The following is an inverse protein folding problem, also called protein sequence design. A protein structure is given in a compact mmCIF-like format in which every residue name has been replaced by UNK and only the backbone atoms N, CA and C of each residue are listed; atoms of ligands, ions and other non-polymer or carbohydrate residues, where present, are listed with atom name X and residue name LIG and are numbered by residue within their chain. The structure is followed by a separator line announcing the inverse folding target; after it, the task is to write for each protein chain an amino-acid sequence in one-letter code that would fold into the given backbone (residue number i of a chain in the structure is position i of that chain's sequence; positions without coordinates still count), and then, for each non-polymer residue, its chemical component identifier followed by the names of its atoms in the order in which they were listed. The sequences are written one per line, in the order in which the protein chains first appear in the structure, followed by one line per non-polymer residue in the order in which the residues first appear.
data_IF_639644267202
#
_entry.id   IF_639644267202
#
_cell.length_a   1.000
_cell.length_b   1.000
_cell.length_c   1.000
_cell.angle_alpha   90.00
_cell.angle_beta   90.00
_cell.angle_gamma   90.00
#
_symmetry.space_group_name_H-M   'P 1'
#
loop_
_entity.id
_entity.type
_entity.pdbx_description
1 polymer ?
#
# COMPACT_ATOMS: atom_id res chain seq x y z
N UNK A 1 14.74 -53.68 26.27
CA UNK A 1 14.27 -52.06 26.50
C UNK A 1 14.19 -51.27 25.23
N UNK A 2 13.28 -50.06 24.97
CA UNK A 2 13.83 -49.65 23.57
C UNK A 2 15.17 -49.08 23.19
N UNK A 3 15.17 -49.21 21.88
CA UNK A 3 16.94 -49.16 21.41
C UNK A 3 16.45 -47.92 20.72
N UNK A 4 17.07 -46.28 20.87
CA UNK A 4 16.43 -45.20 20.09
C UNK A 4 18.09 -44.84 19.68
N UNK A 5 17.88 -43.90 18.58
CA UNK A 5 19.13 -43.36 17.60
C UNK A 5 19.30 -41.63 18.18
N UNK A 6 20.11 -41.43 19.22
CA UNK A 6 20.36 -40.48 19.36
C UNK A 6 20.53 -39.25 18.61
N UNK A 7 20.82 -39.24 17.24
CA UNK A 7 21.05 -38.82 16.19
C UNK A 7 19.32 -37.64 15.90
N UNK A 8 18.59 -38.53 16.10
CA UNK A 8 17.39 -37.87 15.94
C UNK A 8 17.27 -36.84 16.97
N UNK A 9 17.41 -36.80 18.08
CA UNK A 9 17.25 -35.57 19.19
C UNK A 9 18.10 -34.65 19.20
N UNK A 10 19.51 -34.94 18.80
CA UNK A 10 20.63 -33.90 19.41
C UNK A 10 21.35 -33.77 18.42
N UNK A 11 20.97 -33.59 17.06
CA UNK A 11 21.07 -33.19 15.62
C UNK A 11 21.57 -31.57 15.81
N UNK A 12 22.38 -30.78 15.58
CA UNK A 12 23.35 -31.48 14.66
C UNK A 12 24.39 -31.69 15.88
N UNK A 13 24.80 -31.94 16.98
CA UNK A 13 25.83 -31.98 18.23
C UNK A 13 26.10 -33.76 17.43
N UNK A 14 25.58 -34.69 17.24
CA UNK A 14 25.15 -36.04 17.35
C UNK A 14 25.07 -35.90 15.34
N UNK A 15 26.31 -36.11 14.88
CA UNK A 15 25.87 -36.12 13.49
C UNK A 15 25.69 -37.59 12.61
N UNK A 16 25.98 -38.35 13.39
CA UNK A 16 26.35 -40.10 12.60
C UNK A 16 25.02 -40.87 13.95
N UNK A 17 24.63 -41.96 12.96
CA UNK A 17 23.49 -42.87 13.76
C UNK A 17 24.14 -43.00 14.71
N UNK A 18 23.55 -42.99 15.66
CA UNK A 18 24.30 -43.66 17.40
C UNK A 18 22.94 -44.25 17.98
N UNK A 19 22.90 -45.69 17.97
CA UNK A 19 21.84 -46.25 18.85
C UNK A 19 22.69 -46.63 20.57
N UNK A 20 21.47 -46.13 20.96
CA UNK A 20 21.37 -46.75 22.29
C UNK A 20 20.14 -47.68 23.09
N UNK A 21 20.27 -48.44 23.58
CA UNK A 21 19.17 -48.88 25.14
C UNK A 21 19.05 -48.24 26.11
N UNK A 22 17.27 -47.67 25.93
CA UNK A 22 17.61 -46.86 27.34
C UNK A 22 16.08 -47.11 27.81
N UNK A 23 15.57 -46.80 28.84
CA UNK A 23 14.37 -47.39 29.79
C UNK A 23 13.56 -46.87 29.07
N UNK A 24 12.25 -47.62 28.94
CA UNK A 24 10.55 -46.96 28.24
C UNK A 24 10.52 -45.63 28.85
N UNK A 25 10.67 -45.27 30.05
CA UNK A 25 10.65 -43.99 30.75
C UNK A 25 11.03 -43.05 29.78
N UNK A 26 12.61 -43.09 29.89
CA UNK A 26 13.34 -41.78 29.03
C UNK A 26 12.69 -42.37 27.90
N UNK A 27 12.80 -42.90 27.02
CA UNK A 27 12.56 -43.13 25.48
C UNK A 27 10.87 -42.08 25.12
N UNK A 28 10.15 -42.41 26.45
CA UNK A 28 8.62 -41.32 26.16
C UNK A 28 8.96 -39.62 26.59
N UNK A 29 9.88 -39.92 27.68
CA UNK A 29 10.47 -38.28 28.11
C UNK A 29 10.92 -37.49 26.75
N UNK A 30 11.63 -38.03 25.85
CA UNK A 30 12.17 -38.02 24.67
C UNK A 30 11.49 -37.46 23.77
N UNK A 31 10.51 -38.13 23.37
CA UNK A 31 9.72 -38.17 22.80
C UNK A 31 8.85 -36.92 23.31
N UNK A 32 8.18 -36.89 24.39
CA UNK A 32 7.36 -35.62 24.75
C UNK A 32 7.93 -34.80 24.99
N UNK A 33 9.26 -34.29 24.76
CA UNK A 33 10.40 -33.46 24.63
C UNK A 33 9.72 -32.70 23.10
N UNK A 34 10.24 -33.48 22.00
CA UNK A 34 10.18 -33.69 20.79
C UNK A 34 8.54 -33.03 20.33
N UNK A 35 7.97 -33.46 21.22
CA UNK A 35 6.51 -32.90 20.74
C UNK A 35 6.39 -31.29 21.10
N UNK A 36 6.79 -31.00 22.38
CA UNK A 36 6.69 -29.66 23.03
C UNK A 36 7.72 -28.50 21.39
N UNK A 37 8.82 -28.80 21.87
CA UNK A 37 9.54 -28.27 20.84
C UNK A 37 8.85 -27.73 19.75
N UNK A 38 8.35 -28.99 19.24
CA UNK A 38 7.45 -28.85 17.02
C UNK A 38 6.14 -28.02 17.75
N UNK A 39 5.65 -28.26 18.65
CA UNK A 39 4.79 -27.32 19.02
C UNK A 39 4.74 -25.91 19.28
N UNK A 40 5.64 -25.49 20.02
CA UNK A 40 6.20 -24.28 20.37
C UNK A 40 6.75 -23.65 18.70
N UNK A 41 7.36 -24.42 17.51
CA UNK A 41 8.12 -23.91 16.38
C UNK A 41 6.77 -23.48 15.91
N UNK A 42 5.48 -24.53 15.99
CA UNK A 42 4.34 -24.20 15.01
C UNK A 42 3.94 -23.24 15.32
N UNK A 43 3.74 -23.14 17.14
CA UNK A 43 3.13 -21.62 17.46
C UNK A 43 4.05 -20.08 17.29
N UNK A 44 5.08 -20.30 17.13
CA UNK A 44 5.87 -19.29 16.64
C UNK A 44 5.65 -19.28 15.27
N UNK A 45 5.83 -19.57 14.40
CA UNK A 45 5.34 -19.73 13.24
C UNK A 45 4.35 -18.91 12.50
N UNK A 46 2.92 -19.80 13.18
CA UNK A 46 1.79 -19.52 12.86
C UNK A 46 1.07 -17.46 13.26
N UNK A 47 1.57 -17.47 15.03
CA UNK A 47 1.80 -16.11 15.16
C UNK A 47 3.06 -15.04 14.96
N UNK A 48 3.58 -15.52 14.32
CA UNK A 48 4.86 -14.86 14.21
C UNK A 48 5.84 -14.49 14.75
N UNK A 49 5.87 -14.62 15.89
CA UNK A 49 6.57 -14.18 17.07
C UNK A 49 7.75 -15.29 17.30
N UNK A 50 8.72 -14.27 16.53
CA UNK A 50 10.50 -14.35 16.83
C UNK A 50 11.24 -13.48 17.57
N UNK A 51 11.87 -13.82 18.17
CA UNK A 51 12.89 -13.31 18.88
C UNK A 51 13.77 -12.13 18.21
N UNK A 52 14.12 -11.16 18.40
CA UNK A 52 14.76 -10.11 18.26
C UNK A 52 16.18 -10.41 18.19
N UNK A 53 16.38 -11.72 18.75
CA UNK A 53 17.87 -12.32 18.45
C UNK A 53 18.39 -13.26 17.27
N UNK A 54 16.86 -13.67 17.04
CA UNK A 54 17.01 -14.93 16.06
C UNK A 54 17.65 -14.75 14.73
N UNK A 55 18.11 -13.44 14.03
CA UNK A 55 18.24 -13.16 12.94
C UNK A 55 17.77 -13.57 11.76
N UNK A 56 16.27 -13.84 11.69
CA UNK A 56 15.79 -14.55 10.41
C UNK A 56 15.66 -13.10 9.79
N UNK A 57 15.31 -13.75 8.32
CA UNK A 57 15.26 -12.38 7.16
C UNK A 57 14.03 -11.73 7.91
N UNK A 58 13.05 -12.10 8.62
CA UNK A 58 11.69 -11.35 8.89
C UNK A 58 12.22 -9.88 9.65
N UNK A 59 13.04 -10.22 10.47
CA UNK A 59 13.99 -8.81 11.46
C UNK A 59 14.66 -8.42 10.06
N UNK A 60 15.39 -8.46 9.13
CA UNK A 60 15.82 -7.91 7.95
C UNK A 60 14.93 -7.04 7.53
N UNK A 61 13.87 -8.01 7.22
CA UNK A 61 12.97 -6.96 6.24
C UNK A 61 11.92 -5.91 7.16
N UNK A 62 11.82 -6.26 8.50
CA UNK A 62 11.34 -5.09 9.51
C UNK A 62 12.38 -4.10 8.91
N UNK A 63 13.74 -4.10 9.53
CA UNK A 63 14.00 -3.43 9.74
C UNK A 63 14.80 -2.10 8.93
N UNK A 64 14.78 -2.99 7.44
CA UNK A 64 15.00 -2.37 6.09
C UNK A 64 14.24 -1.56 5.71
N UNK A 65 12.90 -2.30 5.74
CA UNK A 65 11.67 -1.59 4.80
C UNK A 65 10.39 -1.31 5.63
N UNK A 66 10.38 -1.23 6.98
CA UNK A 66 9.70 -0.58 7.94
C UNK A 66 10.02 1.06 7.83
N UNK A 67 8.98 1.79 7.21
CA UNK A 67 8.47 3.20 7.31
C UNK A 67 8.61 3.90 8.27
N UNK A 68 10.04 5.07 8.41
CA UNK A 68 9.53 5.91 9.34
C UNK A 68 8.30 6.39 9.99
N UNK A 69 8.20 6.59 11.20
CA UNK A 69 7.21 7.08 11.57
C UNK A 69 6.99 8.55 11.35
N UNK A 70 8.16 9.00 10.51
CA UNK A 70 7.99 10.73 9.81
C UNK A 70 7.35 10.63 8.55
N UNK A 71 7.64 9.52 7.83
CA UNK A 71 7.52 9.10 6.17
C UNK A 71 5.51 8.28 6.54
N UNK A 72 5.67 8.27 7.93
CA UNK A 72 4.11 7.48 7.93
C UNK A 72 2.99 8.78 7.90
N UNK A 73 3.55 9.71 8.80
CA UNK A 73 3.08 11.39 9.07
C UNK A 73 2.61 12.24 7.63
N UNK A 74 3.69 12.19 7.16
CA UNK A 74 4.29 12.75 5.81
C UNK A 74 3.09 12.37 4.89
N UNK A 75 2.88 11.22 4.52
CA UNK A 75 1.69 10.04 3.60
C UNK A 75 0.39 11.02 4.33
N UNK A 76 0.51 10.90 5.56
CA UNK A 76 -1.08 10.85 5.95
C UNK A 76 -1.65 12.37 5.64
N UNK A 77 -0.56 13.67 5.77
CA UNK A 77 -0.51 14.41 5.77
C UNK A 77 -0.91 14.90 3.94
N UNK A 78 -0.07 14.59 2.94
CA UNK A 78 -0.08 14.36 1.84
C UNK A 78 -1.53 13.55 0.97
N UNK A 79 -2.04 12.87 1.55
CA UNK A 79 -3.10 11.80 1.62
C UNK A 79 -4.25 12.84 2.07
N UNK A 80 -4.62 13.97 3.26
CA UNK A 80 -5.34 14.29 3.64
C UNK A 80 -5.47 16.03 2.97
N UNK A 81 -4.26 16.14 1.90
CA UNK A 81 -3.85 17.17 1.35
C UNK A 81 -4.52 16.94 -0.28
N UNK A 82 -4.46 15.45 -0.54
CA UNK A 82 -5.22 15.30 -2.10
C UNK A 82 -6.26 15.07 -1.92
N UNK A 83 -7.33 14.78 -0.87
CA UNK A 83 -8.71 14.48 -0.45
C UNK A 83 -9.10 16.29 -0.56
N UNK A 84 -8.57 16.85 -0.15
CA UNK A 84 -9.01 18.40 0.26
C UNK A 84 -8.92 19.18 -1.31
N UNK A 85 -7.76 18.83 -2.23
CA UNK A 85 -7.37 19.14 -3.25
C UNK A 85 -8.74 18.09 -4.36
N UNK A 86 -9.25 17.05 -4.40
CA UNK A 86 -10.25 16.55 -4.93
C UNK A 86 -11.67 16.80 -4.88
N UNK A 87 -11.83 17.56 -3.44
CA UNK A 87 -12.92 17.84 -2.54
C UNK A 87 -13.32 19.97 -4.00
N UNK A 88 -11.79 20.36 -3.18
CA UNK A 88 -11.90 22.11 -4.30
C UNK A 88 -12.38 21.99 -5.53
N UNK A 89 -11.71 20.56 -6.14
CA UNK A 89 -11.85 20.19 -7.20
C UNK A 89 -13.23 20.16 -7.94
N UNK A 90 -13.93 19.31 -7.30
CA UNK A 90 -15.62 18.81 -7.13
C UNK A 90 -16.46 20.50 -7.33
N UNK A 91 -16.46 20.95 -6.10
CA UNK A 91 -16.89 22.31 -5.80
C UNK A 91 -16.47 23.26 -6.79
N UNK A 92 -15.24 23.80 -7.41
CA UNK A 92 -14.89 24.21 -8.98
C UNK A 92 -15.49 23.67 -10.29
N UNK A 93 -15.91 22.79 -10.64
CA UNK A 93 -16.70 22.14 -11.08
C UNK A 93 -18.22 22.00 -11.12
N UNK A 94 -18.45 22.15 -9.95
CA UNK A 94 -20.03 22.77 -9.54
C UNK A 94 -20.65 24.07 -9.77
N UNK A 95 -19.37 25.23 -10.22
CA UNK A 95 -20.32 26.63 -10.75
C UNK A 95 -19.95 26.59 -12.45
N UNK A 96 -19.58 24.93 -12.89
CA UNK A 96 -19.43 25.42 -14.88
C UNK A 96 -20.86 25.15 -14.58
N UNK A 97 -20.96 25.71 -16.07
CA UNK A 97 -22.01 25.03 -17.23
C UNK A 97 -22.41 23.34 -17.13
N UNK A 98 -23.26 23.13 -17.31
CA UNK A 98 -23.15 21.28 -17.48
C UNK A 98 -22.30 20.69 -18.75
N UNK A 99 -22.67 21.89 -20.07
CA UNK A 99 -21.74 21.59 -20.95
C UNK A 99 -20.39 22.15 -20.72
N UNK A 100 -19.56 23.28 -20.14
CA UNK A 100 -18.14 23.12 -19.61
C UNK A 100 -17.85 22.13 -19.15
N UNK A 101 -18.29 21.46 -18.08
CA UNK A 101 -17.95 20.51 -16.87
C UNK A 101 -18.11 19.22 -18.05
N UNK A 102 -18.62 18.69 -18.59
CA UNK A 102 -18.97 17.58 -19.71
C UNK A 102 -17.76 17.55 -20.61
N UNK A 103 -17.57 18.81 -21.75
CA UNK A 103 -16.22 18.67 -21.98
C UNK A 103 -14.94 19.02 -21.76
N UNK A 104 -14.95 19.47 -20.28
CA UNK A 104 -13.69 19.55 -19.52
C UNK A 104 -13.33 17.81 -19.16
N UNK A 105 -14.20 17.38 -18.81
CA UNK A 105 -14.16 15.88 -18.33
C UNK A 105 -13.88 14.89 -19.46
N UNK A 106 -14.60 15.38 -20.50
CA UNK A 106 -14.12 14.57 -21.89
C UNK A 106 -12.66 14.72 -22.15
N UNK A 107 -12.51 16.18 -22.19
CA UNK A 107 -11.10 16.32 -22.66
C UNK A 107 -9.93 15.62 -21.71
N UNK A 108 -10.07 16.11 -20.76
CA UNK A 108 -8.87 15.54 -19.39
C UNK A 108 -9.13 14.36 -19.12
N UNK A 109 -9.74 13.64 -18.70
CA UNK A 109 -10.07 12.50 -17.61
C UNK A 109 -10.72 11.28 -18.96
N UNK A 110 -11.23 11.92 -19.66
CA UNK A 110 -11.49 10.90 -20.90
C UNK A 110 -10.25 10.93 -22.55
N UNK A 111 -9.42 11.68 -22.00
CA UNK A 111 -8.11 12.06 -23.43
C UNK A 111 -8.75 12.24 -25.19
N UNK A 112 -10.35 12.60 -24.58
CA UNK A 112 -10.44 13.10 -26.16
C UNK A 112 -10.02 14.16 -26.88
N UNK A 113 -9.82 14.39 -28.04
CA UNK A 113 -9.36 15.52 -28.66
C UNK A 113 -10.93 16.67 -28.67
N UNK A 114 -10.51 17.78 -29.30
CA UNK A 114 -11.67 18.90 -29.51
C UNK A 114 -12.21 18.25 -30.73
N UNK A 115 -11.58 17.92 -31.48
CA UNK A 115 -12.24 17.87 -32.65
C UNK A 115 -13.55 16.48 -32.15
N UNK A 116 -13.25 15.82 -31.31
CA UNK A 116 -14.25 14.84 -31.46
C UNK A 116 -15.21 14.83 -30.06
N UNK A 117 -14.67 15.85 -29.75
CA UNK A 117 -15.93 16.36 -28.33
C UNK A 117 -17.14 17.24 -28.97
N UNK A 118 -16.02 18.15 -29.82
CA UNK A 118 -17.07 18.75 -30.97
C UNK A 118 -18.28 17.88 -32.06
N UNK A 119 -17.59 16.72 -32.66
CA UNK A 119 -18.53 15.91 -33.94
C UNK A 119 -19.36 15.16 -32.73
N UNK A 120 -19.14 14.82 -31.55
CA UNK A 120 -19.96 13.75 -30.78
C UNK A 120 -21.10 14.62 -30.39
N UNK A 121 -20.75 16.04 -30.10
CA UNK A 121 -21.84 17.07 -29.88
C UNK A 121 -22.76 17.61 -30.77
N UNK A 122 -22.09 17.60 -32.06
CA UNK A 122 -22.92 18.19 -33.45
C UNK A 122 -22.23 19.68 -33.33
N UNK A 123 -20.95 20.01 -32.62
CA UNK A 123 -20.93 21.29 -32.35
C UNK A 123 -19.43 21.06 -33.07
N UNK A 124 -18.88 22.56 -33.55
CA UNK A 124 -17.39 22.66 -34.47
C UNK A 124 -16.14 22.30 -33.02
N UNK A 125 -15.44 22.00 -33.59
CA UNK A 125 -14.09 22.09 -32.91
C UNK A 125 -13.74 23.26 -32.23
N UNK A 126 -13.83 24.23 -32.91
CA UNK A 126 -13.46 25.86 -32.33
C UNK A 126 -14.40 25.97 -30.99
N UNK A 127 -15.83 25.45 -30.82
CA UNK A 127 -16.59 26.03 -30.02
C UNK A 127 -16.62 24.80 -29.04
N UNK A 128 -15.85 23.90 -28.94
CA UNK A 128 -15.65 22.49 -28.01
C UNK A 128 -14.97 23.05 -27.41
N UNK A 129 -13.48 23.72 -27.95
CA UNK A 129 -12.02 24.70 -28.24
C UNK A 129 -12.75 25.66 -26.73
N UNK A 130 -13.61 26.88 -27.32
CA UNK A 130 -14.33 27.67 -26.56
C UNK A 130 -14.55 27.39 -25.06
N UNK A 131 -15.54 26.72 -25.24
CA UNK A 131 -16.25 26.08 -24.13
C UNK A 131 -15.34 25.66 -23.14
N UNK A 132 -14.25 24.62 -23.74
CA UNK A 132 -13.10 24.28 -22.63
C UNK A 132 -12.20 25.10 -22.17
N UNK A 133 -12.04 26.18 -23.08
CA UNK A 133 -10.87 27.38 -22.62
C UNK A 133 -11.77 27.99 -21.18
N UNK A 134 -12.86 28.75 -21.80
CA UNK A 134 -13.60 29.44 -20.98
C UNK A 134 -14.59 29.04 -19.53
N UNK A 135 -14.39 27.35 -19.28
CA UNK A 135 -14.53 26.85 -18.22
C UNK A 135 -13.35 26.69 -17.32
N UNK A 136 -12.17 26.35 -17.90
CA UNK A 136 -10.78 26.82 -17.30
C UNK A 136 -10.44 28.04 -16.45
N UNK A 137 -10.68 28.71 -17.27
CA UNK A 137 -10.65 30.22 -16.98
C UNK A 137 -11.31 30.80 -15.98
N UNK A 138 -12.48 29.89 -15.27
CA UNK A 138 -13.95 30.27 -14.55
C UNK A 138 -13.39 29.28 -13.39
N UNK A 139 -13.01 28.65 -13.59
CA UNK A 139 -12.18 27.67 -12.53
C UNK A 139 -11.17 28.14 -11.93
N UNK A 140 -10.35 28.56 -12.67
CA UNK A 140 -9.15 29.57 -12.30
C UNK A 140 -9.68 30.67 -11.10
N UNK A 141 -10.28 31.29 -11.61
CA UNK A 141 -11.26 32.29 -10.70
C UNK A 141 -11.68 32.08 -9.55
N UNK A 142 -12.61 31.06 -9.70
CA UNK A 142 -13.31 30.34 -8.41
C UNK A 142 -11.92 29.99 -7.48
N UNK A 143 -10.80 29.38 -7.75
CA UNK A 143 -9.91 28.96 -6.85
C UNK A 143 -9.24 30.46 -6.45
N UNK A 144 -9.05 31.25 -7.37
CA UNK A 144 -8.97 32.73 -6.46
C UNK A 144 -9.11 33.36 -5.62
N UNK A 145 -10.67 33.64 -6.21
CA UNK A 145 -11.51 33.84 -4.96
C UNK A 145 -12.18 32.80 -3.79
N UNK A 146 -11.42 31.70 -3.28
CA UNK A 146 -11.51 30.69 -2.80
C UNK A 146 -9.89 31.09 -1.74
N UNK A 147 -9.28 31.92 -2.72
CA UNK A 147 -7.58 32.08 -2.24
C UNK A 147 -6.85 30.61 -1.76
N UNK A 148 -7.10 29.62 -2.62
CA UNK A 148 -6.82 28.48 -2.85
C UNK A 148 -5.51 28.43 -3.71
N UNK A 149 -6.00 29.59 -4.81
CA UNK A 149 -4.50 29.94 -5.74
C UNK A 149 -4.36 30.97 -5.40
N UNK A 150 -2.81 31.79 -5.64
CA UNK A 150 -2.54 32.85 -5.93
C UNK A 150 -2.64 33.64 -7.02
N UNK A 151 -3.21 35.22 -7.46
CA UNK A 151 -3.05 35.71 -8.45
C UNK A 151 -2.05 35.83 -8.67
N UNK A 152 -1.99 35.11 -10.20
CA UNK A 152 -1.24 35.57 -10.77
C UNK A 152 -0.81 37.29 -11.48
N UNK A 153 0.30 37.97 -11.05
CA UNK A 153 0.32 38.91 -12.43
C UNK A 153 0.49 38.68 -13.75
N UNK A 154 -0.74 39.15 -14.58
CA UNK A 154 -0.23 38.80 -15.89
C UNK A 154 0.71 40.18 -16.73
N UNK A 155 1.83 39.72 -16.55
CA UNK A 155 2.98 40.40 -17.26
C UNK A 155 2.63 40.99 -18.74
#
# INVERSE_FOLDING_TARGET
MPIINLRKYYYPTIRKDAFVEVSGEVAEALEEGLRIERRQEKKKLYHKVFSMDTNDWTQLHISIYAQSPEDVLLRAEEHAEQERNLSRMAEAFAHLTPTQARRIRARYMGGKKLREIGELEGTGESEAGHSVRSGIRRMRRYFIQQKWLNAQKED
#
